data_IF_929302586695
#
_entry.id   IF_929302586695
#
_cell.length_a   1.000
_cell.length_b   1.000
_cell.length_c   1.000
_cell.angle_alpha   90.00
_cell.angle_beta   90.00
_cell.angle_gamma   90.00
#
_symmetry.space_group_name_H-M   'P 1'
#
loop_
_entity.id
_entity.type
_entity.pdbx_description
1 polymer ?
#
# COMPACT_ATOMS: atom_id res chain seq x y z
N UNK A 1 6.40 -5.13 3.78
CA UNK A 1 5.56 -6.54 3.24
C UNK A 1 6.40 -6.81 1.82
N UNK A 2 6.38 -5.86 1.06
CA UNK A 2 7.59 -6.05 -0.41
C UNK A 2 8.86 -6.92 -0.14
N UNK A 3 9.43 -6.35 0.63
CA UNK A 3 10.87 -6.61 1.36
C UNK A 3 10.93 -7.92 1.46
N UNK A 4 9.39 -8.34 2.46
CA UNK A 4 9.15 -9.78 2.92
C UNK A 4 9.18 -11.00 2.28
N UNK A 5 8.02 -10.30 0.95
CA UNK A 5 7.88 -11.20 -0.27
C UNK A 5 9.05 -11.05 -1.03
N UNK A 6 9.81 -10.45 -1.05
CA UNK A 6 11.04 -10.89 -2.31
C UNK A 6 11.92 -11.75 -1.15
N UNK A 7 12.25 -11.53 -0.23
CA UNK A 7 13.23 -12.62 0.35
C UNK A 7 12.54 -14.15 0.59
N UNK A 8 11.07 -14.08 0.27
CA UNK A 8 10.62 -15.13 0.28
C UNK A 8 10.90 -16.12 -1.26
N UNK A 9 10.80 -14.89 -1.73
CA UNK A 9 11.05 -15.35 -3.27
C UNK A 9 12.45 -16.08 -3.69
N UNK A 10 13.96 -15.14 -2.80
CA UNK A 10 15.15 -15.55 -3.17
C UNK A 10 15.29 -16.98 -2.48
N UNK A 11 14.55 -17.30 -1.75
CA UNK A 11 14.67 -18.67 -0.75
C UNK A 11 14.44 -19.59 -2.09
N UNK A 12 13.73 -19.60 -2.91
CA UNK A 12 13.44 -20.26 -3.82
C UNK A 12 15.12 -20.41 -5.05
N UNK A 13 15.54 -19.43 -4.91
CA UNK A 13 16.89 -19.03 -5.75
C UNK A 13 17.99 -20.16 -4.85
N UNK A 14 17.74 -20.23 -3.63
CA UNK A 14 19.06 -20.47 -2.70
C UNK A 14 19.88 -19.22 -2.28
N UNK A 15 19.23 -17.80 -2.38
CA UNK A 15 19.72 -17.06 -2.05
C UNK A 15 18.93 -15.96 -1.03
N UNK A 16 19.59 -14.72 -0.51
CA UNK A 16 18.91 -14.13 0.80
C UNK A 16 18.94 -14.37 2.05
N UNK A 17 18.34 -13.82 2.77
CA UNK A 17 18.79 -13.95 4.62
C UNK A 17 17.76 -14.82 5.03
N UNK A 18 17.06 -15.42 4.09
CA UNK A 18 16.19 -17.58 4.57
C UNK A 18 17.02 -18.44 4.30
N UNK A 19 17.40 -18.54 5.56
CA UNK A 19 18.26 -20.53 5.18
C UNK A 19 17.74 -21.59 5.56
N UNK A 20 16.49 -21.95 6.32
CA UNK A 20 15.60 -22.65 6.18
C UNK A 20 14.37 -22.70 6.15
N UNK A 21 13.81 -24.10 5.87
CA UNK A 21 12.24 -23.90 5.48
C UNK A 21 11.55 -23.48 6.64
N UNK A 22 12.01 -23.74 7.98
CA UNK A 22 11.59 -23.05 9.43
C UNK A 22 11.27 -21.36 8.71
N UNK A 23 12.53 -21.05 8.64
CA UNK A 23 12.53 -19.11 8.67
C UNK A 23 11.32 -18.46 7.37
N UNK A 24 11.46 -19.29 6.60
CA UNK A 24 10.27 -19.54 5.12
C UNK A 24 8.88 -19.16 5.52
N UNK A 25 8.58 -19.92 6.42
CA UNK A 25 7.03 -20.60 7.45
C UNK A 25 6.69 -19.35 8.05
N UNK A 26 7.81 -19.05 9.41
CA UNK A 26 8.10 -17.80 10.05
C UNK A 26 7.86 -16.46 9.48
N UNK A 27 9.08 -16.35 8.59
CA UNK A 27 8.58 -15.05 7.19
C UNK A 27 7.12 -15.11 7.04
N UNK A 28 6.18 -16.26 6.16
CA UNK A 28 4.92 -16.52 5.77
C UNK A 28 3.88 -16.31 6.67
N UNK A 29 4.07 -16.38 8.06
CA UNK A 29 3.18 -15.82 9.54
C UNK A 29 3.28 -14.47 9.30
N UNK A 30 4.34 -13.91 9.35
CA UNK A 30 4.71 -12.32 9.75
C UNK A 30 3.97 -11.55 8.12
N UNK A 31 3.83 -11.67 7.46
CA UNK A 31 3.83 -11.63 5.92
C UNK A 31 2.14 -11.61 6.29
N UNK A 32 1.77 -12.52 6.58
CA UNK A 32 0.01 -12.77 6.21
C UNK A 32 -0.67 -11.81 8.14
N UNK A 33 0.42 -11.34 9.01
CA UNK A 33 0.07 -11.02 10.02
C UNK A 33 -0.38 -9.27 9.85
N UNK A 34 1.09 -9.11 8.90
CA UNK A 34 1.01 -7.49 8.68
C UNK A 34 -0.70 -7.49 7.21
N UNK A 35 -0.52 -8.48 5.96
CA UNK A 35 -1.42 -8.13 5.53
C UNK A 35 -2.85 -7.86 6.42
N UNK A 36 -3.60 -8.63 7.64
CA UNK A 36 -4.43 -8.79 8.46
C UNK A 36 -4.42 -7.48 8.73
N UNK A 37 -3.18 -6.90 9.23
CA UNK A 37 -3.40 -5.19 9.97
C UNK A 37 -3.86 -4.04 8.34
N UNK A 38 -2.86 -4.29 7.39
CA UNK A 38 -3.57 -3.49 6.12
C UNK A 38 -5.05 -3.85 6.08
N UNK A 39 -5.53 -4.85 6.20
CA UNK A 39 -6.82 -5.29 6.00
C UNK A 39 -7.81 -4.38 6.74
N UNK A 40 -7.77 -4.46 8.14
CA UNK A 40 -8.33 -3.85 8.74
C UNK A 40 -8.12 -2.31 8.86
N UNK A 41 -6.95 -1.92 8.40
CA UNK A 41 -6.86 -0.25 7.98
C UNK A 41 -7.85 0.07 6.83
N UNK A 42 -7.78 -0.49 5.90
CA UNK A 42 -8.59 -0.39 4.71
C UNK A 42 -10.00 -0.66 4.83
N UNK A 43 -10.46 -2.00 5.92
CA UNK A 43 -11.79 -1.73 5.99
C UNK A 43 -12.23 -0.30 6.62
N UNK A 44 -11.43 0.17 8.05
CA UNK A 44 -11.86 1.56 8.32
C UNK A 44 -12.34 2.29 7.51
N UNK A 45 -11.17 2.72 6.74
CA UNK A 45 -11.19 3.77 5.55
C UNK A 45 -12.32 3.03 4.34
N UNK A 46 -12.65 2.13 4.45
CA UNK A 46 -13.98 1.71 3.47
C UNK A 46 -15.16 2.54 3.84
N UNK A 47 -15.54 2.40 5.84
CA UNK A 47 -16.85 3.22 5.71
C UNK A 47 -16.69 4.57 5.62
N UNK A 48 -15.66 5.58 5.39
CA UNK A 48 -15.59 6.79 4.95
C UNK A 48 -15.99 6.82 3.69
N UNK A 49 -15.84 6.25 2.69
CA UNK A 49 -16.11 6.05 1.37
C UNK A 49 -17.37 5.78 1.03
N UNK A 50 -18.00 6.72 0.20
CA UNK A 50 -19.92 7.25 0.16
C UNK A 50 -19.95 5.70 -0.49
N UNK A 51 -21.57 5.63 -0.53
CA UNK A 51 -21.85 4.56 -1.05
C UNK A 51 -22.03 4.86 -2.81
N UNK A 52 -20.56 3.86 -3.57
CA UNK A 52 -20.28 4.18 -5.16
C UNK A 52 -19.88 2.92 -5.45
N UNK A 53 -19.45 2.96 -7.13
CA UNK A 53 -19.09 1.72 -7.42
C UNK A 53 -17.62 1.75 -7.62
N UNK A 54 -16.85 2.73 -6.56
CA UNK A 54 -15.75 2.91 -6.15
C UNK A 54 -15.54 1.60 -4.91
N UNK A 55 -16.17 1.86 -3.88
CA UNK A 55 -16.47 1.74 -3.00
C UNK A 55 -16.74 0.00 -2.87
N UNK A 56 -17.68 -0.45 -3.92
CA UNK A 56 -18.09 -1.71 -4.35
C UNK A 56 -16.57 -2.70 -4.64
N UNK A 57 -15.63 -1.84 -5.94
CA UNK A 57 -14.54 -2.59 -6.41
C UNK A 57 -13.22 -2.58 -4.46
N UNK A 58 -13.58 -1.96 -4.30
CA UNK A 58 -12.37 -1.94 -3.04
C UNK A 58 -12.53 -2.53 -2.34
N UNK A 59 -14.09 -2.60 -1.76
CA UNK A 59 -14.46 -4.07 -0.84
C UNK A 59 -14.43 -5.57 -1.43
N UNK A 60 -14.91 -5.21 -2.89
CA UNK A 60 -14.55 -6.68 -3.57
C UNK A 60 -13.44 -7.23 -3.56
N UNK A 61 -12.29 -6.45 -3.58
CA UNK A 61 -10.61 -6.42 -3.58
C UNK A 61 -10.37 -6.73 -2.10
N UNK A 62 -11.06 -6.27 -1.17
CA UNK A 62 -10.68 -6.23 0.30
C UNK A 62 -10.85 -7.66 0.74
N UNK A 63 -11.94 -8.17 0.41
CA UNK A 63 -12.89 -9.24 1.01
C UNK A 63 -11.72 -10.98 0.14
N UNK A 64 -10.69 -10.84 -0.57
CA UNK A 64 -9.97 -11.62 -0.76
C UNK A 64 -8.97 -11.70 0.10
N UNK A 65 -8.48 -10.76 0.33
CA UNK A 65 -6.76 -10.61 1.33
C UNK A 65 -7.06 -11.86 2.79
N UNK A 66 -8.35 -11.96 3.39
CA UNK A 66 -8.41 -12.84 4.34
C UNK A 66 -8.01 -14.37 3.72
N UNK A 67 -8.39 -14.50 2.69
CA UNK A 67 -8.63 -16.09 1.97
C UNK A 67 -7.52 -15.86 1.73
N UNK A 68 -6.22 -15.24 1.25
CA UNK A 68 -4.83 -15.49 0.56
C UNK A 68 -3.96 -15.51 2.29
N UNK A 69 -4.42 -14.93 2.71
CA UNK A 69 -3.57 -15.20 4.61
C UNK A 69 -4.41 -16.29 5.03
N UNK A 70 -4.95 -16.89 4.80
CA UNK A 70 -5.27 -18.62 5.00
C UNK A 70 -4.84 -19.25 4.31
N UNK A 71 -4.40 -19.21 3.08
CA UNK A 71 -4.15 -19.99 1.98
C UNK A 71 -2.66 -20.46 1.83
N UNK A 72 -1.76 -19.54 2.04
CA UNK A 72 -0.35 -19.07 2.67
C UNK A 72 0.14 -19.96 3.60
N UNK A 73 -0.65 -20.23 4.55
CA UNK A 73 -0.16 -21.26 5.46
C UNK A 73 -0.56 -23.20 5.54
N UNK A 74 -1.18 -23.26 4.35
CA UNK A 74 -1.50 -24.30 3.99
C UNK A 74 -1.11 -24.80 3.21
N UNK A 75 -0.25 -25.10 1.78
CA UNK A 75 0.33 -25.17 0.96
C UNK A 75 0.93 -25.06 0.05
N UNK A 76 0.87 -23.16 0.25
CA UNK A 76 1.21 -22.61 -1.57
C UNK A 76 2.08 -21.29 -1.11
N UNK A 77 3.24 -21.17 0.62
CA UNK A 77 3.67 -20.34 0.99
C UNK A 77 4.09 -19.29 -0.58
N UNK A 78 4.96 -19.70 -1.61
CA UNK A 78 5.50 -18.93 -2.61
C UNK A 78 4.53 -18.57 -3.76
N UNK A 79 3.23 -18.83 -4.19
CA UNK A 79 2.10 -18.67 -4.82
C UNK A 79 1.35 -17.54 -4.15
N UNK A 80 0.94 -18.08 -3.21
CA UNK A 80 -0.09 -17.14 -2.49
C UNK A 80 0.62 -15.89 -1.91
N UNK A 81 1.71 -16.04 -1.99
CA UNK A 81 2.87 -14.46 -1.55
C UNK A 81 2.03 -13.63 -2.49
N UNK A 82 2.76 -14.14 -3.87
CA UNK A 82 2.49 -13.66 -5.00
C UNK A 82 0.97 -12.93 -5.64
N UNK A 83 0.42 -13.70 -5.71
CA UNK A 83 -1.32 -13.87 -5.55
C UNK A 83 -1.68 -12.38 -4.74
N UNK A 84 -1.76 -12.96 -3.72
CA UNK A 84 -1.39 -11.62 -2.41
C UNK A 84 -1.08 -10.10 -2.49
N UNK A 85 0.09 -10.12 -3.16
CA UNK A 85 0.96 -9.00 -3.48
C UNK A 85 0.01 -8.55 -4.60
N UNK A 86 -0.29 -8.97 -5.51
CA UNK A 86 -0.98 -8.57 -6.63
C UNK A 86 -2.47 -7.59 -6.19
N UNK A 87 -2.98 -8.72 -5.31
CA UNK A 87 -4.33 -8.22 -4.62
C UNK A 87 -4.15 -6.68 -3.94
N UNK A 88 -3.01 -6.56 -3.12
CA UNK A 88 -2.79 -5.73 -2.23
C UNK A 88 -2.36 -4.62 -3.23
N UNK A 89 -1.51 -4.90 -4.67
CA UNK A 89 -1.19 -3.38 -5.30
C UNK A 89 -2.50 -3.23 -5.84
N UNK A 90 -3.71 -3.54 -6.24
CA UNK A 90 -4.73 -3.52 -6.58
C UNK A 90 -5.92 -2.63 -5.47
N UNK A 91 -5.45 -2.83 -4.68
CA UNK A 91 -6.26 -2.56 -3.18
C UNK A 91 -5.69 -1.39 -2.83
N UNK A 92 -4.22 -0.93 -2.95
CA UNK A 92 -3.52 0.53 -2.87
C UNK A 92 -4.13 0.97 -3.58
N UNK A 93 -4.45 0.51 -4.68
CA UNK A 93 -4.71 1.66 -6.11
C UNK A 93 -5.86 2.25 -6.12
N UNK A 94 -7.01 1.56 -5.66
CA UNK A 94 -8.64 1.51 -5.24
C UNK A 94 -8.89 2.69 -4.20
N UNK A 95 -8.06 2.07 -3.25
CA UNK A 95 -7.99 3.17 -1.98
C UNK A 95 -7.40 4.64 -2.38
N UNK A 96 -6.20 4.46 -2.95
CA UNK A 96 -6.26 5.92 -3.58
C UNK A 96 -7.22 6.69 -4.36
N UNK A 97 -7.60 5.86 -5.71
CA UNK A 97 -8.88 6.59 -6.43
C UNK A 97 -10.09 6.93 -5.29
N UNK A 98 -10.28 5.86 -4.85
CA UNK A 98 -11.47 6.98 -3.54
C UNK A 98 -10.86 7.94 -2.59
N UNK A 99 -9.73 7.87 -1.93
CA UNK A 99 -9.14 8.81 -1.33
C UNK A 99 -9.39 10.26 -1.75
N UNK A 100 -8.72 10.68 -3.34
CA UNK A 100 -8.52 11.58 -4.36
C UNK A 100 -9.94 12.06 -4.77
N UNK A 101 -10.92 10.84 -5.10
CA UNK A 101 -11.95 11.21 -5.51
C UNK A 101 -12.66 12.01 -4.43
N UNK A 102 -12.98 11.61 -3.09
CA UNK A 102 -14.06 11.91 -2.06
C UNK A 102 -13.43 13.02 -1.83
N UNK A 103 -11.95 13.31 -1.60
CA UNK A 103 -11.23 14.16 -0.50
C UNK A 103 -11.04 13.89 0.46
N UNK A 104 -10.64 12.24 1.20
CA UNK A 104 -11.33 11.67 2.35
C UNK A 104 -9.46 12.28 2.81
N UNK A 105 -10.01 12.83 4.01
CA UNK A 105 -8.91 13.15 4.90
C UNK A 105 -8.44 11.67 5.63
N UNK A 106 -7.19 10.63 5.31
CA UNK A 106 -6.93 9.87 6.32
C UNK A 106 -6.51 10.29 8.02
N UNK A 107 -8.19 10.55 8.65
CA UNK A 107 -7.65 10.26 9.83
C UNK A 107 -7.39 9.19 10.44
N UNK A 108 -5.63 9.12 10.64
CA UNK A 108 -5.29 8.02 11.19
C UNK A 108 -5.82 7.52 12.30
N UNK A 109 -6.48 5.86 12.68
CA UNK A 109 -6.93 5.99 13.86
C UNK A 109 -5.94 5.96 14.99
N UNK A 110 -6.15 7.01 16.21
CA UNK A 110 -6.11 7.15 17.10
C UNK A 110 -5.59 5.75 17.86
N UNK A 111 -3.83 5.29 17.51
CA UNK A 111 -3.07 4.54 18.21
C UNK A 111 -3.31 5.50 19.76
N UNK A 112 -3.83 5.53 20.64
CA UNK A 112 -3.18 5.94 21.76
C UNK A 112 -2.00 6.20 22.43
N UNK A 113 -1.19 7.56 22.09
CA UNK A 113 -0.11 8.06 22.60
C UNK A 113 -0.34 7.75 24.17
N UNK A 114 0.11 6.87 24.65
CA UNK A 114 1.08 6.86 25.70
C UNK A 114 1.58 8.21 26.02
N UNK A 115 1.02 8.96 27.33
CA UNK A 115 1.50 10.40 27.02
C UNK A 115 2.95 9.76 27.58
N UNK A 116 4.22 9.90 27.03
CA UNK A 116 5.14 9.44 27.83
C UNK A 116 6.11 11.08 27.32
N UNK A 117 6.29 11.87 28.38
CA UNK A 117 7.05 13.60 28.55
C UNK A 117 8.41 13.36 27.68
N UNK A 118 8.91 13.99 26.72
CA UNK A 118 9.81 14.65 26.16
C UNK A 118 10.09 15.37 24.81
N UNK A 119 10.11 16.54 25.23
CA UNK A 119 10.64 17.20 24.33
C UNK A 119 11.46 16.86 22.95
N UNK A 120 11.17 17.18 21.42
CA UNK A 120 12.53 18.36 20.73
C UNK A 120 12.00 17.65 19.40
N UNK A 121 12.06 19.03 18.58
CA UNK A 121 12.56 19.43 17.20
C UNK A 121 11.01 19.02 16.76
N UNK A 122 10.80 20.03 15.38
CA UNK A 122 10.40 20.25 14.42
C UNK A 122 11.15 19.77 13.05
N UNK A 123 10.42 18.71 12.48
CA UNK A 123 11.00 18.75 10.95
C UNK A 123 9.51 19.01 9.75
N UNK A 124 9.30 20.11 9.21
CA UNK A 124 8.34 19.64 8.53
C UNK A 124 9.01 19.62 7.23
N UNK A 125 8.37 18.09 6.84
CA UNK A 125 8.67 17.62 5.95
C UNK A 125 6.57 17.28 5.05
N UNK A 126 6.30 18.19 4.71
CA UNK A 126 4.88 18.17 4.50
C UNK A 126 5.30 17.66 3.20
N UNK A 127 4.37 16.43 2.57
CA UNK A 127 3.89 16.37 1.33
C UNK A 127 4.60 16.02 -0.08
N UNK A 128 5.53 15.48 0.18
CA UNK A 128 6.29 14.91 -1.44
C UNK A 128 5.42 14.66 -2.86
N UNK A 129 4.30 14.25 -2.44
CA UNK A 129 3.57 13.50 -3.21
C UNK A 129 2.56 14.25 -4.12
N UNK A 130 2.82 15.79 -3.92
CA UNK A 130 1.89 16.54 -4.35
C UNK A 130 2.73 17.18 -5.50
N UNK A 131 3.15 17.56 -6.69
CA UNK A 131 3.81 18.50 -7.33
C UNK A 131 4.18 18.05 -8.53
N UNK A 132 3.47 17.20 -9.60
CA UNK A 132 3.98 17.52 -10.98
C UNK A 132 3.21 18.89 -11.70
N UNK A 133 4.24 19.78 -12.03
CA UNK A 133 3.88 21.04 -13.02
C UNK A 133 3.91 20.35 -14.37
N UNK A 134 1.89 20.44 -14.69
CA UNK A 134 1.38 20.49 -15.72
C UNK A 134 1.99 22.02 -16.45
N UNK A 135 3.10 21.44 -17.61
CA UNK A 135 4.24 22.37 -18.16
C UNK A 135 2.64 23.34 -19.18
N UNK A 136 2.41 24.34 -19.01
CA UNK A 136 1.74 25.31 -20.48
C UNK A 136 2.67 25.59 -21.39
N UNK A 137 2.25 24.93 -22.20
CA UNK A 137 2.06 25.48 -23.65
C UNK A 137 3.07 26.76 -23.66
N UNK A 138 3.74 27.27 -23.53
CA UNK A 138 4.23 29.01 -23.79
C UNK A 138 4.21 28.69 -25.81
N UNK A 139 3.61 30.04 -26.46
CA UNK A 139 3.18 30.14 -27.89
C UNK A 139 4.44 30.62 -28.19
N UNK A 140 5.20 30.47 -29.61
CA UNK A 140 6.27 31.04 -30.20
C UNK A 140 5.92 32.69 -30.22
N UNK A 141 7.40 33.25 -30.26
CA UNK A 141 7.08 34.77 -30.94
C UNK A 141 7.12 35.17 -32.05
N UNK A 142 6.60 36.62 -32.48
CA UNK A 142 6.46 36.85 -33.57
C UNK A 142 7.66 37.28 -33.76
N UNK A 143 8.28 36.75 -35.47
CA UNK A 143 8.90 36.97 -36.18
C UNK A 143 9.36 38.40 -36.71
N UNK A 144 9.95 39.66 -36.13
CA UNK A 144 10.34 40.73 -36.98
C UNK A 144 10.79 40.40 -37.83
N UNK A 145 10.48 40.78 -39.27
CA UNK A 145 11.04 41.41 -40.47
C UNK A 145 11.51 42.35 -40.59
N UNK A 146 12.39 42.60 -41.59
CA UNK A 146 13.41 43.89 -41.74
C UNK A 146 14.28 43.59 -42.66
N UNK A 147 13.85 44.47 -43.77
CA UNK A 147 14.76 44.86 -45.03
C UNK A 147 15.92 44.00 -44.86
#
# INVERSE_FOLDING_TARGET
MSSMAYNMYLFTRGDGPLKTTHDLFTQAEFFAEQANKMYKTVREFSYEVPGSAEKSELSAILEKIPVHCQQLQVDSVIQETKNLMNEIAKLVTSSFVCATKYEIEFRGGSVPRTVGDGEHRASRESTLWRRTPSIRRTAPPPVAYQH
#
